data_IF_678296420199
#
_entry.id   IF_678296420199
#
_cell.length_a   1.000
_cell.length_b   1.000
_cell.length_c   1.000
_cell.angle_alpha   90.00
_cell.angle_beta   90.00
_cell.angle_gamma   90.00
#
_symmetry.space_group_name_H-M   'P 1'
#
loop_
_entity.id
_entity.type
_entity.pdbx_description
1 polymer ?
#
# COMPACT_ATOMS: atom_id res chain seq x y z
N UNK A 1 69.74 37.58 -43.38
CA UNK A 1 68.99 36.61 -42.76
C UNK A 1 68.42 36.91 -41.73
N UNK A 2 68.05 37.78 -40.65
CA UNK A 2 67.51 38.17 -40.20
C UNK A 2 65.67 38.78 -40.16
N UNK A 3 65.39 38.99 -41.20
CA UNK A 3 64.11 39.11 -41.87
C UNK A 3 63.45 38.22 -41.75
N UNK A 4 64.09 37.17 -42.69
CA UNK A 4 63.49 35.45 -43.14
C UNK A 4 62.34 35.21 -41.73
N UNK A 5 63.73 35.38 -40.37
CA UNK A 5 62.75 34.62 -39.62
C UNK A 5 61.24 35.28 -39.08
N UNK A 6 61.60 36.60 -38.64
CA UNK A 6 60.42 37.50 -38.57
C UNK A 6 58.97 36.78 -39.15
N UNK A 7 59.26 36.59 -40.62
CA UNK A 7 58.31 36.54 -40.87
C UNK A 7 57.70 35.20 -41.00
N UNK A 8 58.29 34.08 -40.95
CA UNK A 8 57.94 32.81 -40.53
C UNK A 8 57.13 32.47 -38.76
N UNK A 9 57.21 33.47 -38.02
CA UNK A 9 56.79 33.64 -37.03
C UNK A 9 55.54 34.38 -36.51
N UNK A 10 55.71 35.40 -37.30
CA UNK A 10 54.21 35.90 -37.95
C UNK A 10 53.34 35.41 -38.36
N UNK A 11 53.59 34.13 -39.53
CA UNK A 11 52.75 33.37 -40.04
C UNK A 11 52.42 32.40 -39.06
N UNK A 12 53.24 31.64 -38.41
CA UNK A 12 53.04 30.57 -37.28
C UNK A 12 51.75 31.08 -36.58
N UNK A 13 52.06 32.14 -36.06
CA UNK A 13 50.71 32.97 -34.72
C UNK A 13 49.50 33.10 -35.60
N UNK A 14 49.40 33.66 -36.59
CA UNK A 14 48.44 33.90 -37.49
C UNK A 14 47.60 32.20 -37.86
N UNK A 15 48.28 31.17 -38.33
CA UNK A 15 47.82 29.77 -38.03
C UNK A 15 47.44 28.92 -37.26
N UNK A 16 48.28 29.21 -35.72
CA UNK A 16 47.70 28.96 -34.30
C UNK A 16 46.53 29.76 -34.19
N UNK A 17 46.47 31.05 -34.34
CA UNK A 17 44.73 31.42 -33.82
C UNK A 17 43.90 30.86 -34.79
N UNK A 18 44.44 30.79 -36.10
CA UNK A 18 43.13 30.22 -36.76
C UNK A 18 43.18 28.96 -36.47
N UNK A 19 43.62 28.34 -36.17
CA UNK A 19 43.59 26.82 -35.75
C UNK A 19 42.56 26.45 -34.28
N UNK A 20 42.71 27.63 -33.48
CA UNK A 20 42.08 27.47 -32.50
C UNK A 20 40.62 27.90 -32.43
N UNK A 21 40.21 29.14 -33.55
CA UNK A 21 39.07 29.69 -34.26
C UNK A 21 38.31 28.18 -34.81
N UNK A 22 38.90 27.64 -34.99
CA UNK A 22 38.26 26.59 -35.87
C UNK A 22 37.63 25.33 -34.94
N UNK A 23 38.51 25.51 -33.93
CA UNK A 23 38.50 24.15 -32.81
C UNK A 23 37.23 24.94 -32.13
N UNK A 24 37.11 25.73 -31.92
CA UNK A 24 36.14 26.46 -31.02
C UNK A 24 35.17 26.67 -31.32
N UNK A 25 34.93 26.93 -32.86
CA UNK A 25 33.71 26.73 -33.38
C UNK A 25 33.10 25.29 -33.36
N UNK A 26 33.87 24.50 -34.03
CA UNK A 26 33.62 22.68 -34.12
C UNK A 26 32.74 22.77 -32.64
N UNK A 27 33.44 22.95 -31.66
CA UNK A 27 33.58 22.65 -30.69
C UNK A 27 31.94 23.16 -30.13
N UNK A 28 31.55 24.13 -30.52
CA UNK A 28 30.43 25.04 -30.67
C UNK A 28 29.00 25.04 -31.24
N UNK A 29 29.48 24.22 -32.26
CA UNK A 29 28.69 23.85 -32.76
C UNK A 29 28.18 22.31 -32.62
N UNK A 30 29.11 21.26 -31.60
CA UNK A 30 28.94 19.97 -31.21
C UNK A 30 28.07 20.50 -29.79
N UNK A 31 27.60 20.95 -29.34
CA UNK A 31 27.85 21.55 -27.53
C UNK A 31 25.85 21.66 -28.32
N UNK A 32 25.82 22.69 -29.74
CA UNK A 32 24.87 23.08 -29.59
C UNK A 32 23.46 21.67 -29.99
N UNK A 33 24.44 21.08 -31.02
CA UNK A 33 23.34 19.84 -31.05
C UNK A 33 23.22 18.54 -30.43
N UNK A 34 24.26 18.61 -29.21
CA UNK A 34 23.44 17.87 -27.94
C UNK A 34 23.05 18.63 -27.46
N UNK A 35 22.64 19.84 -26.90
CA UNK A 35 21.43 20.78 -26.11
C UNK A 35 20.52 20.68 -26.86
N UNK A 36 20.28 20.47 -29.02
CA UNK A 36 19.42 20.62 -28.79
C UNK A 36 18.71 18.70 -29.29
N UNK A 37 19.65 17.79 -28.54
CA UNK A 37 19.03 16.74 -28.44
C UNK A 37 18.34 16.24 -27.11
N UNK A 38 19.43 16.70 -26.34
CA UNK A 38 18.37 17.06 -24.88
C UNK A 38 17.75 17.90 -24.39
N UNK A 39 17.16 18.72 -25.55
CA UNK A 39 15.88 19.51 -25.40
C UNK A 39 14.89 18.75 -25.95
N UNK A 40 14.90 17.81 -26.97
CA UNK A 40 14.25 16.71 -27.32
C UNK A 40 13.67 15.53 -26.27
N UNK A 41 14.23 15.24 -25.39
CA UNK A 41 14.51 13.98 -24.51
C UNK A 41 12.86 14.34 -23.67
N UNK A 42 12.59 15.58 -23.25
CA UNK A 42 11.51 15.67 -22.30
C UNK A 42 10.44 15.96 -22.97
N UNK A 43 10.35 16.02 -24.14
CA UNK A 43 8.79 15.45 -25.51
C UNK A 43 8.67 14.73 -25.34
N UNK A 44 9.57 13.65 -25.71
CA UNK A 44 8.98 11.70 -25.88
C UNK A 44 8.77 11.60 -24.47
N UNK A 45 9.37 11.38 -23.70
CA UNK A 45 9.05 11.49 -22.51
C UNK A 45 7.68 11.55 -22.06
N UNK A 46 7.19 13.03 -22.14
CA UNK A 46 5.97 13.49 -22.44
C UNK A 46 5.06 12.81 -23.14
N UNK A 47 5.29 12.24 -24.12
CA UNK A 47 4.33 11.66 -25.17
C UNK A 47 4.45 10.09 -24.53
N UNK A 48 5.16 9.49 -24.23
CA UNK A 48 6.01 7.93 -23.75
C UNK A 48 4.66 7.73 -21.98
N UNK A 49 4.52 9.11 -21.75
CA UNK A 49 3.63 9.49 -20.98
C UNK A 49 2.16 9.41 -20.86
N UNK A 50 2.18 9.88 -22.07
CA UNK A 50 0.68 10.39 -22.65
C UNK A 50 0.00 8.83 -22.93
N UNK A 51 0.79 8.24 -24.08
CA UNK A 51 0.15 7.27 -24.16
C UNK A 51 0.14 5.80 -22.95
N UNK A 52 1.17 6.09 -22.07
CA UNK A 52 0.89 4.88 -20.72
C UNK A 52 -0.12 5.09 -20.10
N UNK A 53 -0.62 6.99 -20.16
CA UNK A 53 -1.84 7.06 -19.05
C UNK A 53 -3.33 6.53 -20.00
N UNK A 54 -3.03 7.03 -21.44
CA UNK A 54 -4.05 6.24 -22.27
C UNK A 54 -4.30 4.85 -21.98
N UNK A 55 -2.99 4.36 -22.18
CA UNK A 55 -3.41 2.52 -21.85
C UNK A 55 -3.67 2.17 -20.50
N UNK A 56 -3.39 3.01 -19.72
CA UNK A 56 -3.98 2.70 -18.22
C UNK A 56 -5.44 2.80 -18.21
N UNK A 57 -5.90 3.80 -18.60
CA UNK A 57 -7.50 4.53 -18.57
C UNK A 57 -8.04 3.54 -19.82
N UNK A 58 -7.53 2.71 -20.50
CA UNK A 58 -8.15 1.89 -21.21
C UNK A 58 -8.09 0.54 -20.25
N UNK A 59 -6.91 -0.13 -19.64
CA UNK A 59 -7.11 -1.18 -18.97
C UNK A 59 -8.00 -1.12 -17.59
N UNK A 60 -8.54 0.31 -17.00
CA UNK A 60 -9.25 0.43 -16.20
C UNK A 60 -10.72 0.14 -16.36
N UNK A 61 -11.58 1.14 -18.06
CA UNK A 61 -12.40 0.90 -18.49
C UNK A 61 -12.73 -1.54 -18.81
N UNK A 62 -11.49 -2.03 -18.84
CA UNK A 62 -11.54 -3.22 -19.09
C UNK A 62 -12.51 -3.70 -18.02
N UNK A 63 -11.58 -3.46 -16.86
CA UNK A 63 -11.77 -3.64 -15.57
C UNK A 63 -12.89 -3.73 -15.37
N UNK A 64 -13.45 -2.47 -15.15
CA UNK A 64 -14.59 -1.81 -15.09
C UNK A 64 -16.25 -2.87 -15.73
N UNK A 65 -16.17 -3.13 -16.83
CA UNK A 65 -16.50 -4.05 -18.08
C UNK A 65 -16.72 -5.37 -17.67
N UNK A 66 -15.33 -5.99 -17.14
CA UNK A 66 -15.41 -7.70 -16.63
C UNK A 66 -15.80 -7.64 -15.25
N UNK A 67 -15.81 -6.71 -14.30
CA UNK A 67 -16.44 -6.77 -13.24
C UNK A 67 -18.06 -6.35 -13.08
N UNK A 68 -18.70 -5.81 -14.18
CA UNK A 68 -20.04 -5.44 -14.44
C UNK A 68 -20.44 -6.92 -15.14
N UNK A 69 -19.83 -7.41 -16.10
CA UNK A 69 -20.46 -8.79 -16.40
C UNK A 69 -20.26 -9.84 -15.35
N UNK A 70 -19.35 -10.18 -14.69
CA UNK A 70 -19.33 -10.90 -13.52
C UNK A 70 -20.44 -10.99 -12.45
N UNK A 71 -20.92 -9.06 -12.47
CA UNK A 71 -22.21 -9.48 -11.39
C UNK A 71 -23.33 -9.74 -11.85
N UNK A 72 -23.59 -9.27 -13.24
CA UNK A 72 -24.32 -10.07 -14.18
C UNK A 72 -24.23 -11.33 -14.27
N UNK A 73 -23.82 -12.15 -14.64
CA UNK A 73 -23.42 -13.71 -14.18
C UNK A 73 -23.88 -13.93 -13.16
N UNK A 74 -23.42 -13.51 -12.27
CA UNK A 74 -24.18 -14.32 -10.70
C UNK A 74 -25.47 -13.48 -10.77
N UNK A 75 -26.08 -12.34 -10.81
CA UNK A 75 -27.77 -12.48 -10.55
C UNK A 75 -28.20 -12.86 -11.64
N UNK A 76 -27.55 -13.51 -12.79
CA UNK A 76 -28.44 -14.62 -13.44
C UNK A 76 -28.40 -16.08 -13.02
N UNK A 77 -27.06 -16.42 -12.40
CA UNK A 77 -27.35 -17.88 -11.77
C UNK A 77 -28.04 -17.76 -10.68
N UNK A 78 -28.68 -16.66 -9.72
CA UNK A 78 -29.47 -16.60 -8.61
C UNK A 78 -30.99 -16.84 -9.26
N UNK A 79 -31.47 -15.86 -10.10
CA UNK A 79 -32.47 -16.13 -11.15
C UNK A 79 -32.81 -17.62 -11.35
N UNK A 80 -31.19 -18.19 -11.84
CA UNK A 80 -31.74 -19.81 -12.04
C UNK A 80 -32.07 -20.89 -10.86
N UNK A 81 -31.19 -20.10 -9.77
CA UNK A 81 -31.28 -21.17 -8.28
C UNK A 81 -32.80 -20.99 -7.70
N UNK A 82 -33.25 -19.58 -8.29
CA UNK A 82 -34.70 -19.52 -7.76
C UNK A 82 -35.70 -19.93 -8.41
N UNK A 83 -35.62 -20.05 -9.58
CA UNK A 83 -36.86 -21.21 -10.16
C UNK A 83 -36.30 -22.56 -10.17
N UNK A 84 -35.08 -22.94 -9.75
CA UNK A 84 -35.01 -24.40 -9.73
C UNK A 84 -35.73 -24.93 -8.23
N UNK A 85 -35.22 -23.54 -7.44
CA UNK A 85 -36.15 -24.30 -6.08
C UNK A 85 -37.37 -23.96 -5.95
N UNK A 86 -38.11 -23.10 -6.85
CA UNK A 86 -39.34 -23.59 -6.74
C UNK A 86 -40.07 -24.52 -7.52
N UNK A 87 -39.00 -25.22 -8.22
CA UNK A 87 -39.67 -26.30 -8.83
C UNK A 87 -39.91 -27.66 -8.26
N UNK A 88 -39.13 -27.42 -6.53
CA UNK A 88 -38.26 -28.87 -6.00
C UNK A 88 -39.18 -28.74 -4.70
N UNK A 89 -39.92 -27.39 -4.44
CA UNK A 89 -40.88 -27.40 -2.77
C UNK A 89 -42.65 -28.13 -3.11
N UNK A 90 -42.68 -29.17 -2.67
CA UNK A 90 -43.71 -29.37 -2.67
C UNK A 90 -44.45 -28.71 -1.42
N UNK A 91 -45.99 -28.37 -1.72
CA UNK A 91 -46.56 -27.31 -0.83
C UNK A 91 -46.89 -28.25 0.74
N UNK A 92 -46.18 -27.63 1.59
CA UNK A 92 -46.48 -27.79 3.29
C UNK A 92 -48.10 -27.56 3.59
N UNK A 93 -48.62 -28.24 3.74
CA UNK A 93 -50.03 -28.49 4.54
C UNK A 93 -49.70 -27.50 5.93
N UNK A 94 -50.74 -26.50 6.35
CA UNK A 94 -50.65 -25.87 7.80
C UNK A 94 -51.43 -26.76 8.79
N UNK A 95 -50.63 -27.48 9.71
CA UNK A 95 -51.69 -27.75 10.91
C UNK A 95 -51.64 -26.85 12.06
N UNK A 96 -52.73 -26.82 12.60
CA UNK A 96 -53.70 -25.95 13.36
C UNK A 96 -53.11 -26.00 14.63
N UNK A 97 -53.79 -24.68 15.55
CA UNK A 97 -53.78 -24.02 17.00
C UNK A 97 -54.00 -25.32 18.28
N UNK A 98 -53.21 -24.83 19.03
CA UNK A 98 -53.60 -24.96 20.69
C UNK A 98 -53.04 -23.80 21.51
N UNK A 99 -53.74 -23.19 22.08
CA UNK A 99 -53.66 -21.88 23.08
C UNK A 99 -54.54 -23.01 24.22
N UNK A 100 -53.30 -22.88 25.58
CA UNK A 100 -53.95 -21.52 26.70
C UNK A 100 -52.97 -22.22 27.72
N UNK A 101 -52.77 -20.98 28.78
CA UNK A 101 -51.85 -19.99 29.35
C UNK A 101 -51.67 -20.41 30.78
N UNK A 102 -50.52 -19.56 31.63
CA UNK A 102 -49.84 -19.12 32.24
C UNK A 102 -49.23 -19.69 33.71
N UNK A 103 -47.89 -19.82 33.96
CA UNK A 103 -47.63 -20.21 35.32
C UNK A 103 -46.42 -18.92 35.40
N UNK A 104 -46.48 -18.37 36.78
CA UNK A 104 -45.46 -17.48 36.45
C UNK A 104 -44.44 -17.57 37.73
N UNK A 105 -42.93 -16.93 38.19
CA UNK A 105 -41.90 -17.79 38.09
C UNK A 105 -41.53 -18.11 39.88
N UNK A 106 -40.00 -18.88 40.01
CA UNK A 106 -39.67 -18.40 40.57
C UNK A 106 -38.16 -17.85 40.93
N UNK A 107 -38.13 -16.60 41.69
CA UNK A 107 -36.90 -15.64 41.58
C UNK A 107 -35.48 -16.43 41.05
N UNK A 108 -34.68 -15.88 40.58
CA UNK A 108 -33.44 -15.51 41.25
C UNK A 108 -32.19 -16.59 40.74
N UNK A 109 -31.87 -16.03 39.26
CA UNK A 109 -30.52 -16.06 39.12
C UNK A 109 -30.11 -14.10 38.23
N UNK A 110 -29.37 -13.84 39.64
CA UNK A 110 -28.73 -12.54 38.48
C UNK A 110 -27.84 -12.34 37.27
N UNK A 111 -27.76 -11.28 36.42
CA UNK A 111 -27.26 -11.15 35.62
C UNK A 111 -26.06 -11.06 36.26
N UNK A 112 -24.78 -12.10 35.45
CA UNK A 112 -23.61 -11.37 35.26
C UNK A 112 -23.44 -10.54 34.79
N UNK A 113 -22.34 -9.78 35.36
CA UNK A 113 -22.11 -8.36 34.53
C UNK A 113 -21.04 -8.76 33.17
N UNK A 114 -21.64 -8.03 32.38
CA UNK A 114 -20.12 -8.48 31.16
C UNK A 114 -18.78 -8.48 31.81
N UNK A 115 -17.74 -9.27 31.23
CA UNK A 115 -16.31 -9.14 31.15
C UNK A 115 -16.57 -7.69 31.50
N UNK A 116 -15.84 -6.46 32.13
CA UNK A 116 -15.15 -5.60 32.20
C UNK A 116 -14.13 -5.96 31.62
N UNK A 117 -13.59 -5.62 30.42
CA UNK A 117 -12.30 -5.50 29.97
C UNK A 117 -11.92 -4.06 30.36
N UNK A 118 -11.56 -3.85 31.63
CA UNK A 118 -10.45 -3.24 31.79
C UNK A 118 -9.22 -3.28 30.58
N UNK A 119 -9.51 -2.20 29.49
CA UNK A 119 -8.15 -1.97 28.53
C UNK A 119 -7.36 -1.87 30.03
N UNK A 120 -5.89 -2.47 30.00
CA UNK A 120 -5.13 -1.31 30.65
C UNK A 120 -5.14 -0.17 29.69
N UNK A 121 -4.62 1.05 30.56
CA UNK A 121 -4.87 2.14 29.78
C UNK A 121 -3.12 2.42 29.36
N UNK A 122 -2.39 1.57 29.37
CA UNK A 122 -1.07 1.71 28.14
C UNK A 122 -2.17 2.58 27.38
N UNK A 123 -1.03 4.12 28.11
CA UNK A 123 -1.04 5.22 27.46
C UNK A 123 -1.30 5.02 25.59
N UNK A 124 -2.03 4.71 25.09
CA UNK A 124 -1.50 4.92 23.70
C UNK A 124 -2.37 6.37 23.54
N UNK A 125 -0.89 7.30 23.31
CA UNK A 125 -0.79 8.64 22.82
C UNK A 125 -1.18 8.66 22.06
N UNK A 126 -2.62 9.59 21.84
CA UNK A 126 -3.01 9.38 20.52
C UNK A 126 -2.33 9.99 19.39
N UNK A 127 -2.29 9.65 18.07
CA UNK A 127 -1.60 9.72 17.01
C UNK A 127 -1.48 11.02 16.80
N UNK A 128 0.11 12.22 16.71
CA UNK A 128 0.55 13.07 16.75
C UNK A 128 0.81 13.27 15.59
N UNK A 129 -0.05 14.90 14.86
CA UNK A 129 -0.24 15.10 13.37
C UNK A 129 1.74 15.73 12.91
N UNK A 130 2.53 15.98 14.00
CA UNK A 130 3.82 16.00 13.50
C UNK A 130 4.42 14.78 13.35
N UNK A 131 4.26 13.70 14.17
CA UNK A 131 4.98 12.67 14.07
C UNK A 131 4.15 12.24 12.86
N UNK A 132 2.88 12.05 12.62
CA UNK A 132 2.23 11.49 10.76
C UNK A 132 2.94 12.45 9.78
N UNK A 133 3.05 13.74 9.95
CA UNK A 133 3.98 14.30 8.63
C UNK A 133 5.37 13.72 8.57
N UNK A 134 5.92 13.19 9.56
CA UNK A 134 7.38 12.93 9.05
C UNK A 134 7.18 11.48 8.68
N UNK A 135 6.42 10.20 9.03
CA UNK A 135 5.90 9.26 8.87
C UNK A 135 5.64 9.08 6.95
N UNK A 136 4.52 9.98 6.41
CA UNK A 136 4.38 10.60 5.18
C UNK A 136 5.45 10.93 4.38
N UNK A 137 6.63 11.64 4.74
CA UNK A 137 7.64 11.93 4.17
C UNK A 137 9.01 11.01 4.42
N UNK A 138 8.68 10.25 4.78
CA UNK A 138 9.98 8.55 4.94
C UNK A 138 9.04 7.44 3.87
N UNK A 139 7.71 7.34 4.03
CA UNK A 139 6.49 6.94 3.15
C UNK A 139 6.97 7.17 1.49
N UNK A 140 7.27 8.77 1.37
CA UNK A 140 6.92 8.97 0.24
C UNK A 140 8.65 8.86 -0.57
N UNK A 141 9.42 8.59 0.46
CA UNK A 141 10.99 8.21 -0.25
C UNK A 141 11.00 6.49 -0.51
N UNK A 142 10.19 5.80 -0.35
CA UNK A 142 10.30 4.57 -0.35
C UNK A 142 9.84 4.22 -1.80
N UNK A 143 10.85 3.85 -2.72
CA UNK A 143 10.15 2.92 -3.91
C UNK A 143 9.03 1.69 -3.84
N UNK A 144 9.59 1.31 -2.58
CA UNK A 144 8.74 0.05 -2.07
C UNK A 144 8.70 -0.93 -1.19
N UNK A 145 7.85 -1.58 -0.27
CA UNK A 145 7.71 -1.78 1.06
C UNK A 145 7.04 -3.51 0.81
N UNK A 146 7.70 -4.23 1.29
CA UNK A 146 6.61 -5.93 1.74
C UNK A 146 5.88 -5.95 2.89
N UNK A 147 5.11 -5.93 2.96
CA UNK A 147 3.83 -6.09 4.17
C UNK A 147 3.52 -7.55 4.29
N UNK A 148 3.85 -7.98 5.34
CA UNK A 148 3.57 -9.28 5.78
C UNK A 148 2.57 -9.47 7.07
N UNK A 149 1.08 -9.81 6.79
CA UNK A 149 0.08 -9.73 7.55
C UNK A 149 -0.75 -10.97 7.43
N UNK A 150 -1.63 -11.41 8.73
CA UNK A 150 -2.70 -12.37 8.41
C UNK A 150 -3.50 -11.48 7.29
N UNK A 151 -4.41 -12.73 6.19
CA UNK A 151 -5.58 -12.41 5.21
C UNK A 151 -6.50 -11.24 5.77
N UNK A 152 -7.07 -11.67 6.95
CA UNK A 152 -8.23 -11.00 7.57
C UNK A 152 -7.43 -9.24 8.14
N UNK A 153 -6.30 -8.92 8.88
CA UNK A 153 -5.53 -7.67 8.52
C UNK A 153 -5.34 -7.27 7.48
N UNK A 154 -4.99 -7.70 6.06
CA UNK A 154 -5.06 -7.32 5.37
C UNK A 154 -6.52 -6.56 4.69
N UNK A 155 -7.58 -7.63 4.64
CA UNK A 155 -9.03 -7.53 3.98
C UNK A 155 -9.86 -5.97 5.01
N UNK A 156 -9.02 -5.62 5.89
CA UNK A 156 -9.19 -4.42 6.87
C UNK A 156 -8.47 -3.71 6.69
N UNK A 157 -7.11 -3.55 6.00
CA UNK A 157 -6.22 -2.41 5.69
C UNK A 157 -6.79 -1.99 4.30
N UNK A 158 -7.55 -3.18 3.54
CA UNK A 158 -8.39 -2.87 2.18
C UNK A 158 -9.59 -2.05 2.54
N UNK A 159 -10.27 -2.65 3.09
CA UNK A 159 -11.49 -1.61 3.34
C UNK A 159 -11.37 -0.18 3.79
N UNK A 160 -10.05 0.37 4.97
CA UNK A 160 -9.90 1.96 5.20
C UNK A 160 -8.98 2.69 4.35
N UNK A 161 -8.65 1.32 3.35
CA UNK A 161 -8.06 2.43 2.50
C UNK A 161 -8.74 2.83 1.24
N UNK A 162 -9.34 1.29 0.38
CA UNK A 162 -9.51 1.79 -0.92
C UNK A 162 -10.52 2.82 -1.04
N UNK A 163 -11.04 3.58 -0.37
CA UNK A 163 -11.70 4.74 -0.80
C UNK A 163 -10.67 6.19 -1.02
N UNK A 164 -9.24 5.75 -0.75
CA UNK A 164 -8.29 6.98 -0.79
C UNK A 164 -7.42 7.05 -2.24
N UNK A 165 -7.35 8.16 -2.62
CA UNK A 165 -7.45 8.52 -4.12
C UNK A 165 -5.83 8.59 -4.16
N UNK A 166 -5.17 8.32 -3.04
CA UNK A 166 -3.59 7.82 -3.36
C UNK A 166 -3.48 6.02 -3.52
N UNK A 167 -4.38 5.34 -2.52
CA UNK A 167 -4.46 4.19 -2.54
C UNK A 167 -4.40 3.44 -3.89
N UNK A 168 -2.93 2.50 -4.06
CA UNK A 168 -3.60 1.40 -5.15
C UNK A 168 -3.73 0.36 -4.81
N UNK A 169 -4.24 -0.60 -5.19
CA UNK A 169 -4.22 -1.96 -4.12
C UNK A 169 -2.85 -2.69 -5.14
N UNK A 170 -2.09 -3.29 -4.67
CA UNK A 170 -0.96 -4.03 -5.26
C UNK A 170 -1.37 -5.28 -6.02
N UNK A 171 -0.02 -5.58 -6.60
CA UNK A 171 -0.62 -6.69 -7.98
C UNK A 171 -1.11 -8.25 -6.60
N UNK A 172 -0.54 -9.19 -7.06
CA UNK A 172 -0.79 -10.32 -6.79
C UNK A 172 -0.05 -10.66 -5.30
N UNK A 173 -1.06 -11.36 -4.26
CA UNK A 173 -1.37 -11.43 -3.10
C UNK A 173 -0.68 -12.75 -3.34
N UNK A 174 0.26 -12.90 -2.24
CA UNK A 174 1.02 -14.39 -2.49
C UNK A 174 0.31 -14.56 -0.75
N UNK A 175 -0.71 -15.75 -0.94
CA UNK A 175 -1.05 -16.65 -0.12
C UNK A 175 0.08 -17.44 0.52
N UNK A 176 1.08 -17.42 1.56
CA UNK A 176 1.97 -18.36 2.21
C UNK A 176 1.01 -19.38 3.07
N UNK A 177 1.52 -20.53 2.84
CA UNK A 177 0.69 -21.49 3.72
C UNK A 177 0.53 -20.53 5.24
N UNK A 178 -0.67 -21.42 5.90
CA UNK A 178 -1.07 -20.74 7.42
C UNK A 178 -2.00 -19.62 7.38
N UNK A 179 -2.56 -19.08 6.25
CA UNK A 179 -3.55 -17.82 6.04
C UNK A 179 -2.95 -16.34 6.33
N UNK A 180 -1.26 -16.30 5.95
CA UNK A 180 -0.59 -15.13 5.77
C UNK A 180 -0.76 -14.25 3.99
N UNK A 181 -0.11 -13.24 4.23
CA UNK A 181 -0.23 -12.38 2.84
C UNK A 181 0.99 -11.60 2.98
N UNK A 182 1.59 -11.90 1.84
CA UNK A 182 2.89 -11.09 1.57
C UNK A 182 2.39 -10.15 0.08
N UNK A 183 2.34 -8.86 0.60
CA UNK A 183 1.98 -7.41 -0.11
C UNK A 183 2.50 -6.52 -0.64
N UNK A 184 3.24 -6.12 -1.63
CA UNK A 184 4.04 -5.12 -2.42
C UNK A 184 3.44 -3.57 -2.28
N UNK A 185 3.77 -3.18 -1.37
CA UNK A 185 3.46 -1.24 -1.68
C UNK A 185 4.33 -0.47 -2.17
N UNK A 186 3.58 0.50 -2.68
CA UNK A 186 4.10 1.50 -3.18
C UNK A 186 3.75 2.86 -1.84
N UNK A 187 5.19 3.30 -1.73
CA UNK A 187 5.30 4.75 -1.00
C UNK A 187 4.38 5.55 -0.99
N UNK A 188 3.46 5.62 -1.91
CA UNK A 188 2.23 6.20 -2.09
C UNK A 188 1.04 5.48 -1.93
N UNK A 189 1.03 4.29 -2.03
CA UNK A 189 -0.10 3.01 -0.94
C UNK A 189 0.38 3.36 0.49
N UNK A 190 1.27 3.27 0.63
CA UNK A 190 1.70 3.69 2.12
C UNK A 190 1.19 4.58 2.59
N UNK A 191 1.34 5.84 2.15
CA UNK A 191 1.04 7.22 2.64
C UNK A 191 -0.80 7.18 2.80
N UNK A 192 -1.37 6.24 1.42
CA UNK A 192 -3.21 6.11 2.30
C UNK A 192 -2.90 5.12 2.82
N UNK A 193 -1.84 4.12 3.16
CA UNK A 193 -2.44 3.46 4.30
C UNK A 193 -2.61 4.27 5.54
N UNK A 194 -1.52 5.29 5.99
CA UNK A 194 -0.65 6.19 7.19
C UNK A 194 -2.35 7.09 7.30
N UNK A 195 -2.55 7.62 6.09
CA UNK A 195 -3.76 8.43 6.37
C UNK A 195 -5.02 8.17 6.92
N UNK A 196 -5.71 6.77 5.87
CA UNK A 196 -6.55 5.89 6.31
C UNK A 196 -6.48 5.54 7.68
N UNK A 197 -5.38 5.07 8.63
CA UNK A 197 -5.09 4.81 9.74
C UNK A 197 -5.46 5.57 10.42
N UNK A 198 -4.93 6.89 10.23
CA UNK A 198 -4.70 7.96 11.39
C UNK A 198 -5.90 8.22 11.41
N UNK A 199 -6.91 8.29 10.48
CA UNK A 199 -8.18 9.12 10.25
C UNK A 199 -9.40 7.84 10.75
N UNK A 200 -9.28 7.19 11.08
CA UNK A 200 -10.39 5.84 11.45
C UNK A 200 -9.44 6.11 13.01
N UNK A 201 -8.29 5.89 13.77
CA UNK A 201 -7.78 5.75 15.16
C UNK A 201 -8.61 6.98 15.50
N UNK A 202 -9.26 7.90 15.13
CA UNK A 202 -9.45 9.17 15.98
C UNK A 202 -10.61 9.50 15.68
N UNK A 203 -11.48 8.83 14.98
CA UNK A 203 -12.95 8.94 15.07
C UNK A 203 -13.60 8.32 16.71
N UNK A 204 -15.10 9.30 17.06
CA UNK A 204 -15.34 9.14 18.47
C UNK A 204 -16.37 8.41 18.55
N UNK A 205 -16.75 7.51 17.41
CA UNK A 205 -17.89 6.45 17.17
C UNK A 205 -17.64 5.69 18.23
N UNK A 206 -17.91 5.25 19.32
CA UNK A 206 -18.11 3.86 20.46
C UNK A 206 -18.63 3.01 18.89
N UNK A 207 -19.18 2.94 18.52
CA UNK A 207 -19.71 1.61 17.76
C UNK A 207 -18.79 1.35 17.07
N UNK A 208 -17.79 1.57 17.11
CA UNK A 208 -16.41 1.39 16.11
C UNK A 208 -15.17 1.18 17.04
N UNK A 209 -15.18 1.07 17.88
CA UNK A 209 -14.33 0.62 19.13
C UNK A 209 -13.42 -0.28 18.86
N UNK A 210 -14.08 -1.62 18.21
CA UNK A 210 -12.94 -2.18 17.71
C UNK A 210 -12.04 -2.07 16.24
N UNK A 211 -12.47 -1.32 15.56
CA UNK A 211 -11.86 -0.65 14.16
C UNK A 211 -10.57 0.37 14.93
N UNK A 212 -11.24 1.19 15.86
CA UNK A 212 -10.10 2.21 16.06
C UNK A 212 -9.39 1.51 16.80
N UNK A 213 -9.57 0.65 17.57
CA UNK A 213 -8.03 -0.17 18.15
C UNK A 213 -7.80 -0.95 17.18
N UNK A 214 -8.21 -1.32 16.26
CA UNK A 214 -6.96 -2.26 15.07
C UNK A 214 -6.20 -1.52 14.43
N UNK A 215 -6.87 0.11 14.21
CA UNK A 215 -6.36 1.20 13.51
C UNK A 215 -5.53 1.63 14.07
N UNK A 216 -5.24 2.10 15.08
CA UNK A 216 -4.01 2.95 16.25
C UNK A 216 -3.32 1.48 16.52
N UNK A 217 -3.44 0.48 16.32
CA UNK A 217 -2.21 -0.82 16.83
C UNK A 217 -1.61 -0.71 14.92
N UNK A 218 -2.67 -1.31 14.40
CA UNK A 218 -1.51 -1.11 12.74
C UNK A 218 -0.66 0.09 12.11
N UNK A 219 -1.26 1.48 12.98
CA UNK A 219 -0.40 2.68 12.78
C UNK A 219 0.78 2.28 13.24
N UNK A 220 0.58 2.24 14.69
CA UNK A 220 1.99 1.90 15.30
C UNK A 220 2.71 1.21 14.89
N UNK A 221 2.48 0.02 14.55
CA UNK A 221 2.96 -0.59 14.10
C UNK A 221 4.37 -0.17 12.30
N UNK A 222 3.26 0.25 11.53
CA UNK A 222 3.30 0.73 10.33
C UNK A 222 4.68 2.05 11.04
N UNK A 223 4.46 3.08 11.48
CA UNK A 223 5.01 3.84 12.51
C UNK A 223 6.83 3.85 12.79
N UNK A 224 6.14 2.80 13.34
CA UNK A 224 7.54 2.27 13.77
C UNK A 224 8.90 1.19 13.42
N UNK A 225 8.15 0.41 12.29
CA UNK A 225 9.07 -0.29 10.95
C UNK A 225 9.34 0.74 10.15
N UNK A 226 8.22 2.05 10.25
CA UNK A 226 9.37 2.90 9.16
C UNK A 226 10.08 4.26 10.13
N UNK A 227 10.00 3.81 11.03
CA UNK A 227 11.47 4.85 11.73
C UNK A 227 12.39 4.12 11.97
N UNK A 228 12.43 2.64 12.32
CA UNK A 228 13.38 1.77 12.42
C UNK A 228 14.12 1.38 10.83
N UNK A 229 13.71 2.02 10.26
CA UNK A 229 14.27 1.73 8.79
C UNK A 229 15.19 2.63 8.21
N UNK A 230 16.69 2.46 8.35
CA UNK A 230 17.37 3.17 7.73
C UNK A 230 17.61 4.01 6.87
N UNK A 231 17.75 5.19 6.65
CA UNK A 231 17.07 5.96 5.32
C UNK A 231 18.39 6.74 4.80
N UNK A 232 19.76 6.02 5.05
CA UNK A 232 21.01 6.51 4.93
C UNK A 232 21.77 5.35 3.53
N UNK A 233 20.65 3.98 3.45
CA UNK A 233 21.08 3.49 2.32
C UNK A 233 20.13 3.60 0.83
N UNK A 234 20.21 4.47 0.01
CA UNK A 234 19.19 4.88 -1.33
C UNK A 234 19.39 3.72 -1.96
N UNK A 235 20.57 2.54 -1.63
CA UNK A 235 19.62 1.51 -2.45
C UNK A 235 20.14 -0.19 -1.52
N UNK A 236 19.53 0.19 -0.41
CA UNK A 236 19.67 -0.54 0.43
C UNK A 236 18.38 -1.54 0.26
N UNK A 237 18.37 -2.86 1.48
CA UNK A 237 17.51 -3.64 0.98
C UNK A 237 15.95 -3.30 0.96
N UNK A 238 15.04 -3.91 0.41
CA UNK A 238 13.26 -3.48 0.53
C UNK A 238 12.74 -3.56 1.80
N UNK A 239 11.73 -2.18 2.24
CA UNK A 239 11.69 -2.68 3.67
C UNK A 239 10.69 -3.53 4.26
N UNK A 240 10.72 -4.13 4.87
CA UNK A 240 9.42 -5.24 5.36
C UNK A 240 9.14 -5.11 6.54
N UNK A 241 7.46 -4.62 6.84
CA UNK A 241 6.85 -4.45 7.67
C UNK A 241 6.04 -5.76 8.09
N UNK A 242 6.45 -6.39 9.17
CA UNK A 242 5.21 -7.27 9.43
C UNK A 242 4.10 -6.68 10.61
N UNK A 243 3.03 -7.04 10.13
CA UNK A 243 1.92 -6.35 11.43
C UNK A 243 1.54 -7.48 11.90
N UNK A 244 1.60 -8.99 12.24
CA UNK A 244 1.28 -10.28 13.05
C UNK A 244 2.23 -10.62 14.36
N UNK A 245 1.97 -10.65 15.44
CA UNK A 245 3.01 -10.94 16.18
C UNK A 245 2.59 -12.39 16.21
N UNK A 246 3.70 -13.12 16.61
CA UNK A 246 3.26 -14.49 17.01
C UNK A 246 3.56 -14.78 17.98
N UNK A 247 2.63 -15.11 18.66
CA UNK A 247 3.25 -16.11 20.01
C UNK A 247 4.79 -16.58 19.39
N UNK A 248 5.53 -16.26 20.72
CA UNK A 248 7.03 -17.05 20.15
C UNK A 248 6.96 -18.44 20.94
N UNK A 249 7.98 -19.07 20.25
CA UNK A 249 7.94 -20.53 20.61
C UNK A 249 8.08 -20.67 22.31
N UNK A 250 7.40 -21.33 23.00
CA UNK A 250 6.84 -21.20 24.36
C UNK A 250 8.44 -21.48 24.71
N UNK A 251 8.53 -21.46 25.68
CA UNK A 251 10.14 -21.58 26.15
C UNK A 251 10.07 -23.15 26.97
N UNK A 252 10.95 -23.89 25.91
CA UNK A 252 11.50 -25.15 26.14
C UNK A 252 11.50 -25.53 27.28
N UNK A 253 10.23 -26.09 28.64
CA UNK A 253 10.05 -26.69 29.36
C UNK A 253 10.24 -27.88 29.53
N UNK A 254 11.50 -28.38 29.17
CA UNK A 254 12.22 -29.33 28.84
C UNK A 254 13.39 -30.07 28.59
N UNK A 255 14.45 -29.34 29.35
CA UNK A 255 15.75 -30.27 30.60
C UNK A 255 15.84 -30.00 31.79
N UNK A 256 14.66 -30.48 32.69
CA UNK A 256 14.74 -30.94 34.05
C UNK A 256 15.45 -32.64 33.54
N UNK A 257 16.66 -32.89 33.25
CA UNK A 257 17.12 -34.35 33.92
C UNK A 257 17.22 -35.47 32.70
N UNK A 258 18.53 -35.49 32.45
CA UNK A 258 19.65 -36.43 32.24
C UNK A 258 20.89 -36.27 32.45
N UNK A 259 21.85 -35.85 33.08
CA UNK A 259 23.09 -36.19 33.31
C UNK A 259 23.09 -37.35 34.95
N UNK A 260 23.35 -38.68 34.03
CA UNK A 260 24.23 -40.09 35.03
C UNK A 260 26.04 -39.53 35.47
#
# INVERSE_FOLDING_TARGET
MAWIKTGTILNDAHTTRQQILSALGAGFTDLRTSLGKLAGLPKTIAADGAWLREDHRQLHRKLDQALGEIEQLRACCAALSDLVDARTTPPAEPAERQTDPPVAPPRGAQPLPPPVITLDETDAEAPDPVRLRKLLRRAAGISSAKLVCHRDTWAFLLEQTARDPHFRAPGPVDDEHEGRVEVTLSGRSLIAVLLSLFGTSREEDTAKLGDLAMATELYQRIADALENTDSADRYGPQVVIVLDDRAGPAPDEGDEGRAV
#
